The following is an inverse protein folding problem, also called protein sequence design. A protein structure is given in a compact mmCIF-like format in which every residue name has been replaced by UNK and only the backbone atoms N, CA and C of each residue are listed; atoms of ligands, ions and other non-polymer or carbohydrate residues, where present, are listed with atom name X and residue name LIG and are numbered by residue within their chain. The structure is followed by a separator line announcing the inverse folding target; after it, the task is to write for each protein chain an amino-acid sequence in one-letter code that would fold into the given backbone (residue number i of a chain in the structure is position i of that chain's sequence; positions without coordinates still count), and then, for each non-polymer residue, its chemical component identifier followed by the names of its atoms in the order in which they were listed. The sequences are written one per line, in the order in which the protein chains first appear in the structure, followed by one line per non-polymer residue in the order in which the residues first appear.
data_IF_041916534220
#
_entry.id   IF_041916534220
#
_cell.length_a   1.000
_cell.length_b   1.000
_cell.length_c   1.000
_cell.angle_alpha   90.00
_cell.angle_beta   90.00
_cell.angle_gamma   90.00
#
_symmetry.space_group_name_H-M   'P 1'
#
loop_
_entity.id
_entity.type
_entity.pdbx_description
1 polymer ?
#
# COMPACT_ATOMS: atom_id res chain seq x y z
N UNK A 1 19.99 -1.89 -0.59
CA UNK A 1 19.72 -2.05 -2.23
C UNK A 1 19.08 -3.41 -2.35
N UNK A 2 17.54 -3.59 -3.01
CA UNK A 2 17.20 -4.76 -3.25
C UNK A 2 16.60 -5.10 -4.97
N UNK A 3 16.99 -5.86 -5.52
CA UNK A 3 16.34 -6.26 -7.23
C UNK A 3 14.78 -6.29 -7.29
N UNK A 4 13.93 -5.33 -6.93
CA UNK A 4 12.81 -5.23 -7.03
C UNK A 4 11.92 -6.07 -7.55
N UNK A 5 12.31 -5.92 -9.64
CA UNK A 5 11.69 -6.40 -10.28
C UNK A 5 11.72 -7.98 -10.22
N UNK A 6 13.31 -8.23 -10.27
CA UNK A 6 13.70 -9.52 -10.24
C UNK A 6 13.01 -10.65 -8.95
N UNK A 7 13.50 -9.98 -7.96
CA UNK A 7 12.14 -10.96 -7.05
C UNK A 7 10.66 -10.56 -6.81
N UNK A 8 9.93 -9.61 -7.56
CA UNK A 8 8.52 -9.44 -7.82
C UNK A 8 8.40 -10.27 -9.17
N UNK A 9 8.86 -10.23 -10.06
CA UNK A 9 8.73 -11.34 -11.06
C UNK A 9 8.70 -12.92 -11.22
N UNK A 10 9.58 -12.73 -10.30
CA UNK A 10 10.06 -14.30 -10.22
C UNK A 10 9.06 -15.15 -9.42
N UNK A 11 8.48 -14.01 -8.23
CA UNK A 11 6.93 -14.83 -7.04
C UNK A 11 5.82 -14.98 -7.90
N UNK A 12 6.03 -14.01 -8.67
CA UNK A 12 4.72 -14.34 -9.88
C UNK A 12 5.01 -15.39 -10.97
N UNK A 13 6.30 -15.47 -11.63
CA UNK A 13 6.62 -16.59 -12.28
C UNK A 13 6.67 -18.29 -11.40
N UNK A 14 7.17 -18.33 -10.14
CA UNK A 14 6.48 -19.22 -9.22
C UNK A 14 5.60 -19.89 -9.17
N UNK A 15 4.34 -19.09 -8.68
CA UNK A 15 2.88 -19.04 -9.14
C UNK A 15 2.33 -19.40 -9.95
N UNK A 16 2.31 -18.74 -10.90
CA UNK A 16 2.25 -19.21 -12.29
C UNK A 16 2.54 -20.77 -12.64
N UNK A 17 3.50 -21.26 -12.34
CA UNK A 17 4.38 -22.55 -12.61
C UNK A 17 3.46 -23.45 -11.54
N UNK A 18 3.34 -23.15 -10.52
CA UNK A 18 2.13 -24.06 -9.72
C UNK A 18 1.43 -23.94 -10.11
N UNK A 19 0.13 -23.01 -10.54
CA UNK A 19 -0.85 -23.07 -11.46
C UNK A 19 -0.95 -23.94 -12.68
N UNK A 20 0.00 -23.99 -13.54
CA UNK A 20 0.37 -24.58 -14.94
C UNK A 20 0.69 -26.27 -14.44
N UNK A 21 1.28 -26.25 -12.92
CA UNK A 21 1.64 -27.76 -12.92
C UNK A 21 0.30 -28.10 -12.44
N UNK A 22 -0.55 -27.80 -11.83
CA UNK A 22 -2.08 -28.22 -11.18
C UNK A 22 -3.15 -28.22 -12.45
N UNK A 23 -3.06 -27.50 -13.47
CA UNK A 23 -3.91 -27.73 -14.49
C UNK A 23 -3.13 -28.90 -15.27
N UNK A 24 -2.12 -29.31 -15.21
CA UNK A 24 -1.25 -30.04 -15.92
C UNK A 24 -1.76 -31.89 -15.65
N UNK A 25 -1.63 -31.73 -14.05
CA UNK A 25 -2.01 -32.84 -13.36
C UNK A 25 -3.43 -33.14 -13.96
N UNK A 26 -4.36 -32.35 -13.60
CA UNK A 26 -5.48 -32.41 -13.90
C UNK A 26 -6.13 -32.53 -15.62
N UNK A 27 -5.15 -32.52 -16.34
CA UNK A 27 -5.77 -32.11 -17.90
C UNK A 27 -5.18 -32.95 -18.86
N UNK A 28 -3.62 -33.33 -18.50
CA UNK A 28 -2.78 -34.32 -19.15
C UNK A 28 -1.57 -33.27 -19.92
N UNK A 29 -1.85 -32.04 -20.32
CA UNK A 29 -1.47 -30.91 -20.65
C UNK A 29 -0.94 -29.96 -20.30
N UNK A 30 0.27 -29.50 -20.31
CA UNK A 30 1.46 -28.63 -20.04
C UNK A 30 1.01 -27.30 -20.99
N UNK A 31 1.95 -26.12 -20.53
CA UNK A 31 1.31 -24.84 -21.31
C UNK A 31 2.58 -23.98 -21.36
N UNK A 32 2.86 -23.09 -22.07
CA UNK A 32 4.00 -22.37 -22.50
C UNK A 32 3.17 -21.18 -21.27
N UNK A 33 4.24 -20.81 -20.69
CA UNK A 33 4.29 -19.62 -19.32
C UNK A 33 4.75 -18.35 -20.20
N UNK A 34 4.45 -17.09 -19.83
CA UNK A 34 4.88 -15.83 -20.28
C UNK A 34 5.00 -15.00 -19.29
N UNK A 35 5.80 -14.27 -18.16
CA UNK A 35 6.12 -13.74 -17.70
C UNK A 35 6.80 -12.19 -18.13
N UNK A 36 6.32 -11.26 -18.52
CA UNK A 36 6.80 -10.09 -19.24
C UNK A 36 7.18 -9.05 -17.73
N UNK A 37 8.22 -8.63 -17.41
CA UNK A 37 9.04 -7.96 -16.36
C UNK A 37 8.58 -6.17 -16.45
N UNK A 38 8.20 -6.14 -17.31
CA UNK A 38 7.76 -4.35 -17.66
C UNK A 38 6.47 -4.63 -17.29
N UNK A 39 5.69 -5.25 -17.94
CA UNK A 39 4.10 -4.96 -17.74
C UNK A 39 3.77 -5.86 -16.31
N UNK A 40 4.45 -6.84 -15.36
CA UNK A 40 4.33 -7.05 -14.16
C UNK A 40 4.67 -5.94 -13.32
N UNK A 41 5.77 -4.91 -13.51
CA UNK A 41 6.24 -3.89 -12.76
C UNK A 41 5.33 -2.86 -12.90
N UNK A 42 5.09 -2.43 -14.25
CA UNK A 42 4.09 -1.46 -14.88
C UNK A 42 2.56 -1.52 -13.69
N UNK A 43 2.33 -3.04 -14.17
CA UNK A 43 0.91 -3.51 -13.01
C UNK A 43 1.12 -3.17 -11.39
N UNK A 44 1.86 -3.53 -10.99
CA UNK A 44 2.01 -3.67 -9.79
C UNK A 44 2.32 -2.37 -9.08
N UNK A 45 3.22 -1.35 -9.84
CA UNK A 45 3.60 0.48 -9.23
C UNK A 45 2.18 1.10 -9.25
N UNK A 46 1.69 1.10 -10.95
CA UNK A 46 0.74 2.11 -10.82
C UNK A 46 -0.38 1.91 -10.52
N UNK A 47 -0.72 0.68 -9.38
CA UNK A 47 -2.19 0.84 -9.40
C UNK A 47 -2.53 1.96 -8.02
N UNK A 48 -0.98 2.19 -7.35
CA UNK A 48 -1.06 2.89 -5.90
C UNK A 48 -0.44 4.25 -6.57
N UNK A 49 0.24 4.22 -7.83
CA UNK A 49 0.77 5.77 -8.56
C UNK A 49 -0.23 6.33 -9.47
N UNK A 50 -0.89 5.64 -9.59
CA UNK A 50 -2.21 6.19 -10.81
C UNK A 50 -2.91 6.33 -9.70
N UNK A 51 -3.57 5.94 -8.42
CA UNK A 51 -4.49 5.85 -8.18
C UNK A 51 -6.10 6.12 -8.44
N UNK A 52 -6.51 7.84 -8.08
CA UNK A 52 -7.94 8.33 -8.51
C UNK A 52 -7.78 8.79 -9.90
N UNK A 53 -6.15 8.77 -10.44
CA UNK A 53 -6.24 8.65 -11.85
C UNK A 53 -6.27 7.37 -13.16
N UNK A 54 -6.50 6.49 -12.95
CA UNK A 54 -7.12 5.05 -13.08
C UNK A 54 -8.08 5.36 -13.54
N UNK A 55 -9.46 6.59 -13.00
CA UNK A 55 -10.82 6.67 -14.03
C UNK A 55 -10.64 7.96 -14.73
N UNK A 56 -11.73 7.67 -15.79
CA UNK A 56 -11.93 8.27 -17.00
C UNK A 56 -13.44 8.82 -16.58
N UNK A 57 -13.57 10.24 -16.18
CA UNK A 57 -12.87 11.39 -15.70
C UNK A 57 -12.11 11.06 -14.82
N UNK A 58 -10.76 11.56 -14.49
CA UNK A 58 -9.71 11.21 -12.89
C UNK A 58 -10.86 11.68 -11.49
N UNK A 59 -10.70 11.05 -10.69
CA UNK A 59 -11.59 10.69 -9.73
C UNK A 59 -10.59 12.24 -8.56
N UNK A 60 -9.36 12.00 -9.34
CA UNK A 60 -8.10 12.86 -8.14
C UNK A 60 -6.71 13.07 -8.77
N UNK A 61 -5.85 13.60 -8.02
CA UNK A 61 -4.61 13.65 -7.76
C UNK A 61 -4.20 11.81 -8.11
N UNK A 62 -2.47 11.88 -9.19
CA UNK A 62 -2.63 10.50 -8.97
C UNK A 62 -1.69 10.70 -7.07
N UNK A 63 -1.44 9.06 -6.95
CA UNK A 63 -0.73 8.54 -5.74
C UNK A 63 -2.17 8.64 -4.86
N UNK A 64 -1.32 7.94 -4.01
CA UNK A 64 -2.10 7.36 -2.41
C UNK A 64 -1.95 8.13 -1.72
N UNK A 65 -2.95 9.49 -0.90
CA UNK A 65 -2.77 10.64 -0.36
C UNK A 65 -2.12 10.01 1.19
N UNK A 66 -2.22 8.67 1.68
CA UNK A 66 -1.51 8.20 2.94
C UNK A 66 -0.12 8.21 2.81
N UNK A 67 0.45 8.02 1.70
CA UNK A 67 1.75 8.00 1.36
C UNK A 67 2.14 9.20 1.06
N UNK A 68 1.62 10.28 0.29
CA UNK A 68 2.03 11.26 -0.34
C UNK A 68 1.54 12.25 0.74
N UNK A 69 0.97 12.47 1.67
CA UNK A 69 0.90 13.11 2.76
C UNK A 69 2.63 13.68 3.33
N UNK A 70 2.72 14.80 3.48
CA UNK A 70 3.77 15.76 4.39
C UNK A 70 4.03 15.00 5.68
N UNK A 71 3.33 15.03 6.30
CA UNK A 71 2.99 13.82 7.78
C UNK A 71 3.14 12.71 7.61
N UNK A 72 3.30 11.99 6.53
CA UNK A 72 3.44 10.54 6.37
C UNK A 72 5.36 10.16 6.49
N UNK A 73 5.41 10.73 7.43
CA UNK A 73 6.67 10.66 7.82
C UNK A 73 7.60 10.36 9.38
N UNK A 74 8.07 9.38 9.87
CA UNK A 74 8.73 9.35 11.64
C UNK A 74 9.05 10.74 12.09
N UNK A 75 8.26 11.15 13.04
CA UNK A 75 7.64 12.31 13.98
C UNK A 75 9.10 12.15 14.93
N UNK A 76 10.12 13.18 15.24
CA UNK A 76 10.80 13.47 16.16
C UNK A 76 10.72 13.89 17.28
N UNK A 77 11.49 12.73 18.40
CA UNK A 77 10.84 12.89 19.79
C UNK A 77 12.15 13.51 20.94
N UNK A 78 12.29 13.43 21.94
CA UNK A 78 13.09 14.08 23.08
C UNK A 78 14.90 13.25 22.48
N UNK A 79 14.39 11.75 22.39
CA UNK A 79 15.84 11.12 22.37
C UNK A 79 15.70 10.24 20.50
N UNK A 80 14.93 10.53 19.86
CA UNK A 80 14.49 9.73 18.70
C UNK A 80 13.75 10.09 17.29
N UNK A 81 13.06 9.20 17.36
CA UNK A 81 12.01 9.39 16.18
C UNK A 81 11.16 8.57 16.68
N UNK A 82 9.87 8.13 16.22
CA UNK A 82 8.36 8.00 16.42
C UNK A 82 7.98 7.36 15.00
N UNK A 83 7.29 6.60 14.18
CA UNK A 83 6.65 6.58 13.33
C UNK A 83 4.98 6.18 13.66
N UNK A 84 3.96 6.78 14.08
CA UNK A 84 2.73 6.94 14.07
C UNK A 84 1.86 6.66 12.83
N UNK A 85 0.61 5.65 13.07
CA UNK A 85 0.11 5.69 11.85
C UNK A 85 -1.58 5.04 12.79
N UNK A 86 -2.46 6.25 12.85
CA UNK A 86 -3.38 6.26 13.40
C UNK A 86 -4.65 6.13 12.41
N UNK A 87 -4.88 4.81 12.06
CA UNK A 87 -5.66 4.88 10.33
C UNK A 87 -7.47 4.77 10.76
N UNK A 88 -7.46 3.97 12.04
CA UNK A 88 -9.31 4.25 12.89
C UNK A 88 -8.92 5.26 13.93
N UNK A 89 -10.83 5.32 14.37
CA UNK A 89 -10.80 6.49 15.20
C UNK A 89 -10.24 5.70 17.08
N UNK A 90 -10.51 4.49 16.90
CA UNK A 90 -9.81 3.69 18.28
C UNK A 90 -8.74 4.32 18.51
N UNK A 91 -7.86 3.99 17.60
CA UNK A 91 -6.41 4.23 17.21
C UNK A 91 -6.02 5.68 17.50
N UNK A 92 -6.56 6.55 17.09
CA UNK A 92 -6.35 8.05 17.08
C UNK A 92 -6.47 8.29 18.48
N UNK A 93 -8.10 7.58 19.24
CA UNK A 93 -8.29 8.22 20.40
C UNK A 93 -6.97 7.70 21.43
N UNK A 94 -6.83 6.47 21.40
CA UNK A 94 -5.80 5.88 22.09
C UNK A 94 -4.43 6.66 22.24
N UNK A 95 -3.99 7.02 20.67
CA UNK A 95 -2.75 8.19 20.77
C UNK A 95 -3.00 9.12 20.90
N UNK A 96 -4.09 10.01 21.15
CA UNK A 96 -4.28 11.09 22.08
C UNK A 96 -4.73 10.92 23.56
N UNK A 97 -4.57 9.70 24.15
CA UNK A 97 -4.65 9.34 25.36
C UNK A 97 -3.29 9.10 26.10
N UNK A 98 -2.09 8.50 24.74
CA UNK A 98 -0.86 8.32 24.63
C UNK A 98 0.02 9.21 25.26
N UNK A 99 -0.20 10.86 24.54
CA UNK A 99 0.28 11.89 24.52
C UNK A 99 -0.12 12.64 25.68
N UNK A 100 -1.41 12.58 26.39
CA UNK A 100 -2.18 12.98 27.47
C UNK A 100 -2.57 14.28 26.75
N UNK A 101 -3.21 13.89 25.38
CA UNK A 101 -4.39 15.18 25.08
C UNK A 101 -5.39 15.05 24.73
N UNK A 102 -6.15 14.05 25.47
CA UNK A 102 -7.34 13.68 25.24
C UNK A 102 -8.67 14.56 24.57
N UNK A 103 -8.66 15.84 24.96
CA UNK A 103 -9.56 16.70 24.61
C UNK A 103 -9.61 17.10 22.99
N UNK A 104 -8.35 16.07 22.19
CA UNK A 104 -7.85 16.04 21.05
C UNK A 104 -9.32 14.92 20.37
N UNK A 105 -9.84 13.96 21.04
CA UNK A 105 -10.96 13.76 20.78
C UNK A 105 -12.05 14.22 20.39
N UNK A 106 -12.83 15.05 20.88
CA UNK A 106 -13.61 16.09 20.63
C UNK A 106 -13.23 17.59 19.64
N UNK A 107 -11.82 17.88 19.45
CA UNK A 107 -11.57 18.76 18.52
C UNK A 107 -12.68 18.54 17.07
N UNK A 108 -12.74 19.61 16.31
CA UNK A 108 -13.77 19.68 15.32
C UNK A 108 -12.46 19.17 13.54
N UNK A 109 -10.68 19.45 13.90
CA UNK A 109 -10.13 19.28 13.22
C UNK A 109 -9.39 17.60 13.56
N UNK A 110 -10.35 17.05 14.21
CA UNK A 110 -9.24 15.13 14.70
C UNK A 110 -10.78 14.46 14.32
N UNK A 111 -12.09 14.68 13.74
CA UNK A 111 -13.17 14.60 14.09
C UNK A 111 -13.73 13.36 13.18
N UNK A 112 -12.75 13.24 12.13
CA UNK A 112 -13.05 12.35 11.09
C UNK A 112 -11.31 12.59 10.71
N UNK A 113 -11.39 10.89 9.87
CA UNK A 113 -10.14 10.55 9.26
C UNK A 113 -9.21 10.88 8.05
N UNK A 114 -9.84 11.74 7.12
CA UNK A 114 -9.86 12.77 6.59
C UNK A 114 -9.70 13.73 6.63
N UNK A 115 -9.73 14.15 8.31
CA UNK A 115 -9.35 15.84 9.02
C UNK A 115 -8.08 15.32 9.50
N UNK A 116 -7.71 14.33 10.26
CA UNK A 116 -6.57 13.63 10.87
C UNK A 116 -5.24 13.41 9.76
#
# INVERSE_FOLDING_TARGET
PMLVADHVCGLIAAQLIGFALYRRERTGRGESLEVPMFENMAAFVLQEHLGAMSFRPPLGPPGDGRVLSPEARPLRTADGYVAVSANTDAQAHAFFDAISRPELKTDPRFATVPQR
#
